data_IF_907464294408
#
_entry.id   IF_907464294408
#
_cell.length_a   1.000
_cell.length_b   1.000
_cell.length_c   1.000
_cell.angle_alpha   90.00
_cell.angle_beta   90.00
_cell.angle_gamma   90.00
#
_symmetry.space_group_name_H-M   'P 1'
#
loop_
_entity.id
_entity.type
_entity.pdbx_description
1 polymer ?
#
# COMPACT_ATOMS: atom_id res chain seq x y z
N UNK A 1 -10.98 1.77 -9.07
CA UNK A 1 -11.90 1.81 -7.94
C UNK A 1 -11.00 3.08 -7.31
N UNK A 2 -11.90 4.02 -6.47
CA UNK A 2 -12.13 5.35 -5.98
C UNK A 2 -12.29 5.31 -4.69
N UNK A 3 -11.76 4.65 -2.99
CA UNK A 3 -12.02 4.42 -1.79
C UNK A 3 -11.82 5.75 -1.27
N UNK A 4 -13.44 6.52 -0.69
CA UNK A 4 -13.54 7.50 0.06
C UNK A 4 -14.27 7.79 1.51
N UNK A 5 -14.60 6.29 1.58
CA UNK A 5 -15.79 6.36 2.92
C UNK A 5 -15.08 5.17 4.05
N UNK A 6 -15.68 4.42 4.63
CA UNK A 6 -15.44 3.77 5.71
C UNK A 6 -16.31 2.19 5.37
N UNK A 7 -16.07 1.56 6.25
CA UNK A 7 -16.74 0.24 5.77
C UNK A 7 -16.74 -0.71 4.42
N UNK A 8 -15.69 -0.27 4.05
CA UNK A 8 -15.77 -1.03 2.46
C UNK A 8 -14.92 -2.47 2.15
N UNK A 9 -15.11 -3.05 1.27
CA UNK A 9 -14.93 -4.19 1.52
C UNK A 9 -15.28 -4.67 -0.62
N UNK A 10 -13.36 -4.67 -0.90
CA UNK A 10 -13.31 -4.90 -1.81
C UNK A 10 -12.69 -6.19 -2.15
N UNK A 11 -13.62 -7.51 -2.79
CA UNK A 11 -13.04 -8.88 -2.72
C UNK A 11 -12.72 -9.57 -4.33
N UNK A 12 -12.25 -10.66 -4.44
CA UNK A 12 -12.48 -11.55 -5.75
C UNK A 12 -12.09 -10.87 -6.89
N UNK A 13 -11.43 -9.52 -7.34
CA UNK A 13 -11.42 -8.69 -8.62
C UNK A 13 -10.19 -9.04 -9.15
N UNK A 14 -10.52 -9.54 -10.21
CA UNK A 14 -9.36 -9.24 -11.36
C UNK A 14 -9.34 -8.02 -12.49
N UNK A 15 -7.78 -7.40 -12.19
CA UNK A 15 -8.06 -6.14 -12.62
C UNK A 15 -6.29 -6.17 -13.05
N UNK A 16 -6.56 -5.18 -14.54
CA UNK A 16 -5.49 -5.46 -15.79
C UNK A 16 -5.82 -3.83 -16.34
N UNK A 17 -4.39 -3.41 -16.84
CA UNK A 17 -4.41 -2.45 -17.71
C UNK A 17 -3.28 -0.98 -16.93
N UNK A 18 -3.00 -0.91 -18.31
CA UNK A 18 -1.87 0.22 -18.09
C UNK A 18 -2.59 1.48 -18.37
N UNK A 19 -3.74 1.86 -18.57
CA UNK A 19 -4.65 2.98 -18.42
C UNK A 19 -4.44 3.98 -17.80
N UNK A 20 -5.03 3.42 -16.42
CA UNK A 20 -5.14 4.07 -15.11
C UNK A 20 -3.78 4.54 -14.20
N UNK A 21 -3.33 5.35 -13.74
CA UNK A 21 -1.99 5.15 -13.01
C UNK A 21 -2.04 4.14 -11.62
N UNK A 22 -3.41 3.95 -11.27
CA UNK A 22 -3.38 3.17 -10.12
C UNK A 22 -5.33 2.08 -10.62
N UNK A 23 -4.70 0.92 -10.11
CA UNK A 23 -6.31 0.30 -9.96
C UNK A 23 -7.51 0.24 -9.33
N UNK A 24 -6.40 0.87 -8.04
CA UNK A 24 -7.30 1.48 -6.59
C UNK A 24 -6.64 2.55 -5.81
N UNK A 25 -7.55 3.53 -5.77
CA UNK A 25 -6.96 4.38 -5.21
C UNK A 25 -7.90 5.53 -3.84
N UNK A 26 -7.19 5.19 -2.88
CA UNK A 26 -7.61 5.31 -1.19
C UNK A 26 -7.36 6.52 -0.80
N UNK A 27 -8.30 7.62 -0.43
CA UNK A 27 -8.23 8.59 0.04
C UNK A 27 -8.70 9.79 -0.39
N UNK A 28 -8.48 11.36 -0.23
CA UNK A 28 -9.00 12.00 -1.12
C UNK A 28 -8.80 13.72 0.10
N UNK A 29 -8.79 14.78 -0.86
CA UNK A 29 -8.66 16.10 -0.74
C UNK A 29 -9.31 16.74 0.91
N UNK A 30 -10.13 16.32 1.29
CA UNK A 30 -10.77 16.65 2.18
C UNK A 30 -10.73 16.07 3.73
N UNK A 31 -10.18 16.69 4.89
CA UNK A 31 -9.95 16.11 6.16
C UNK A 31 -11.66 14.83 6.51
N UNK A 32 -10.64 13.51 6.95
CA UNK A 32 -11.83 12.55 7.15
C UNK A 32 -11.26 11.28 7.61
N UNK A 33 -12.03 11.31 8.54
CA UNK A 33 -10.91 9.61 9.23
C UNK A 33 -11.93 8.39 8.88
N UNK A 34 -11.56 7.23 8.10
CA UNK A 34 -12.50 6.30 7.51
C UNK A 34 -11.91 5.20 8.36
N UNK A 35 -12.91 4.22 8.35
CA UNK A 35 -12.78 2.57 9.04
C UNK A 35 -12.99 2.01 8.40
N UNK A 36 -12.28 0.61 9.23
CA UNK A 36 -12.69 -1.15 8.48
C UNK A 36 -12.37 -1.49 6.89
N UNK A 37 -11.35 -1.03 6.61
CA UNK A 37 -11.17 -1.21 4.68
C UNK A 37 -10.41 -2.55 4.62
N UNK A 38 -11.70 -3.43 3.79
CA UNK A 38 -11.02 -4.76 3.84
C UNK A 38 -10.64 -4.74 2.26
N UNK A 39 -9.63 -5.61 1.69
CA UNK A 39 -9.20 -5.79 0.70
C UNK A 39 -8.86 -6.91 0.50
N UNK A 40 -9.22 -8.32 0.14
CA UNK A 40 -9.39 -9.38 0.14
C UNK A 40 -9.00 -10.03 -1.38
N UNK A 41 -8.34 -11.34 -1.56
CA UNK A 41 -8.04 -12.44 -2.59
C UNK A 41 -8.31 -11.42 -3.97
N UNK A 42 -7.72 -10.50 -4.35
CA UNK A 42 -7.62 -9.84 -5.35
C UNK A 42 -6.21 -10.87 -6.59
N UNK A 43 -6.54 -10.44 -7.76
CA UNK A 43 -5.66 -10.74 -8.67
C UNK A 43 -5.29 -9.36 -9.73
N UNK A 44 -4.18 -8.64 -9.62
CA UNK A 44 -3.93 -7.49 -10.30
C UNK A 44 -2.19 -7.76 -11.14
N UNK A 45 -2.52 -7.71 -12.17
CA UNK A 45 -1.55 -7.78 -13.37
C UNK A 45 -1.52 -6.79 -14.54
N UNK A 46 -0.15 -6.75 -15.21
CA UNK A 46 -0.13 -5.85 -16.53
C UNK A 46 -1.06 -4.59 -15.65
N UNK A 47 -0.43 -3.76 -14.45
CA UNK A 47 -0.88 -2.85 -14.51
C UNK A 47 -0.13 -1.66 -13.88
N UNK A 48 -0.17 -0.36 -13.87
CA UNK A 48 0.76 0.76 -12.96
C UNK A 48 0.73 0.37 -11.77
N UNK A 49 0.14 1.00 -10.73
CA UNK A 49 -0.25 0.39 -9.46
C UNK A 49 -1.53 -0.30 -9.44
N UNK A 50 -1.05 -1.09 -8.30
CA UNK A 50 -2.23 -2.17 -8.01
C UNK A 50 -3.27 -1.48 -6.89
N UNK A 51 -2.27 -0.81 -5.39
CA UNK A 51 -2.98 -0.17 -4.66
C UNK A 51 -2.43 1.12 -4.36
N UNK A 52 -2.75 2.34 -4.33
CA UNK A 52 -2.39 3.74 -3.55
C UNK A 52 -2.95 4.49 -3.22
N UNK A 53 -2.67 4.77 -1.65
CA UNK A 53 -3.13 5.40 -0.66
C UNK A 53 -2.24 6.71 -0.65
N UNK A 54 -3.25 7.86 -0.26
CA UNK A 54 -2.07 8.96 -0.16
C UNK A 54 -3.09 9.79 1.17
N UNK A 55 -2.41 9.47 2.25
CA UNK A 55 -2.64 9.52 3.51
C UNK A 55 -2.84 11.12 4.05
N UNK A 56 -2.09 11.84 3.43
CA UNK A 56 -2.05 13.32 3.86
C UNK A 56 -3.29 14.02 4.66
N UNK A 57 -4.36 14.18 4.16
CA UNK A 57 -5.61 14.56 4.31
C UNK A 57 -6.25 13.55 5.27
N UNK A 58 -6.35 12.13 5.11
CA UNK A 58 -7.41 11.57 5.92
C UNK A 58 -6.78 10.42 6.63
N UNK A 59 -7.45 9.80 7.51
CA UNK A 59 -7.12 9.15 8.74
C UNK A 59 -7.55 7.93 7.72
N UNK A 60 -7.21 6.34 8.18
CA UNK A 60 -7.87 4.78 7.82
C UNK A 60 -7.65 4.22 9.52
N UNK A 61 -8.04 3.73 10.24
CA UNK A 61 -8.49 2.67 11.24
C UNK A 61 -8.51 1.60 11.39
N UNK A 62 -8.17 0.67 10.77
CA UNK A 62 -8.72 -0.71 10.57
C UNK A 62 -8.71 -1.24 9.11
N UNK A 63 -7.43 -1.31 8.88
CA UNK A 63 -7.34 -1.45 7.49
C UNK A 63 -6.71 -2.84 6.89
N UNK A 64 -7.15 -3.79 6.62
CA UNK A 64 -6.89 -5.43 6.30
C UNK A 64 -6.96 -5.35 5.14
N UNK A 65 -5.55 -5.96 4.28
CA UNK A 65 -5.03 -5.69 2.78
C UNK A 65 -4.79 -7.60 3.00
N UNK A 66 -5.10 -8.08 1.95
CA UNK A 66 -5.01 -10.08 2.49
C UNK A 66 -4.94 -10.83 1.21
N UNK A 67 -4.74 -11.61 1.40
CA UNK A 67 -4.55 -12.73 0.45
C UNK A 67 -4.50 -12.06 -1.21
N UNK A 68 -3.80 -11.38 -1.67
CA UNK A 68 -3.87 -10.92 -2.77
C UNK A 68 -2.95 -11.55 -3.76
N UNK A 69 -2.77 -11.73 -4.89
CA UNK A 69 -1.52 -12.02 -5.88
C UNK A 69 -1.82 -10.53 -7.08
N UNK A 70 -0.13 -9.89 -6.95
CA UNK A 70 0.16 -8.95 -7.84
C UNK A 70 1.43 -9.19 -8.43
N UNK A 71 1.39 -8.96 -9.71
CA UNK A 71 2.47 -9.40 -10.84
C UNK A 71 2.52 -8.60 -12.26
N UNK A 72 3.79 -8.13 -12.74
CA UNK A 72 3.68 -7.59 -13.58
C UNK A 72 3.65 -6.51 -13.85
N UNK A 73 3.72 -5.70 -13.07
CA UNK A 73 3.59 -3.99 -12.41
C UNK A 73 4.52 -2.78 -13.06
N UNK A 74 3.79 -1.98 -13.29
CA UNK A 74 4.85 -0.50 -13.42
C UNK A 74 4.82 0.09 -12.15
N UNK A 75 4.12 0.22 -11.47
CA UNK A 75 4.23 0.97 -10.44
C UNK A 75 4.21 -0.14 -9.44
N UNK A 76 3.83 0.30 -7.93
CA UNK A 76 3.98 -0.42 -6.67
C UNK A 76 2.76 -1.27 -6.72
N UNK A 77 2.68 -2.58 -5.92
CA UNK A 77 1.90 -3.21 -5.50
C UNK A 77 0.76 -2.74 -4.22
N UNK A 78 1.50 -2.42 -3.84
CA UNK A 78 0.48 -1.19 -2.52
C UNK A 78 1.14 -0.77 -2.39
N UNK A 79 1.11 0.59 -2.16
CA UNK A 79 1.81 2.06 -2.05
C UNK A 79 0.96 2.84 -0.80
N UNK A 80 1.37 2.91 0.79
CA UNK A 80 0.76 3.06 1.48
C UNK A 80 1.60 4.50 2.20
N UNK A 81 1.08 5.38 1.25
CA UNK A 81 1.75 6.75 1.12
C UNK A 81 1.56 7.90 1.70
N UNK A 82 2.11 8.74 2.98
CA UNK A 82 1.88 9.98 3.83
C UNK A 82 1.04 9.36 4.61
N UNK A 83 0.96 7.95 5.48
CA UNK A 83 -0.03 7.90 5.84
C UNK A 83 -0.10 7.92 7.67
N UNK A 84 0.88 9.00 8.15
CA UNK A 84 0.76 9.21 9.57
C UNK A 84 -0.30 9.28 10.72
N UNK A 85 -1.36 9.61 9.71
CA UNK A 85 -2.59 9.52 10.71
C UNK A 85 -3.21 7.70 10.93
N UNK A 86 -2.61 7.18 10.01
CA UNK A 86 -3.27 5.88 9.88
C UNK A 86 -2.95 4.44 11.02
N UNK A 87 -3.62 3.96 11.64
CA UNK A 87 -3.70 2.79 12.18
C UNK A 87 -4.12 1.60 12.08
N UNK A 88 -3.49 0.92 13.22
CA UNK A 88 -4.52 -0.85 12.72
C UNK A 88 -4.16 -1.49 11.38
N UNK A 89 -3.16 -1.09 10.70
CA UNK A 89 -2.95 -2.09 9.15
C UNK A 89 -2.15 -3.31 9.11
N UNK A 90 -2.57 -4.45 8.80
CA UNK A 90 -2.23 -5.11 8.43
C UNK A 90 -2.12 -5.36 6.73
N UNK A 91 -1.21 -5.68 6.42
CA UNK A 91 -0.74 -6.41 4.82
C UNK A 91 0.04 -7.79 5.01
N UNK A 92 -0.89 -8.69 4.25
CA UNK A 92 -0.64 -10.12 4.57
C UNK A 92 -0.70 -10.68 3.74
N UNK A 93 -0.18 -12.09 3.48
CA UNK A 93 -0.50 -13.46 2.86
C UNK A 93 -0.44 -13.41 1.05
N UNK A 94 0.02 -12.15 0.78
CA UNK A 94 0.93 -11.97 -0.80
C UNK A 94 1.52 -12.87 -1.05
N UNK A 95 1.33 -12.81 -2.83
CA UNK A 95 2.29 -13.01 -3.70
C UNK A 95 2.37 -12.08 -4.25
N UNK A 96 3.76 -11.36 -4.27
CA UNK A 96 4.22 -10.29 -5.54
C UNK A 96 5.52 -11.04 -6.38
N UNK A 97 4.96 -10.78 -7.55
CA UNK A 97 5.93 -11.25 -8.61
C UNK A 97 6.04 -10.12 -9.57
N UNK A 98 7.72 -9.85 -10.15
CA UNK A 98 7.57 -9.08 -11.45
C UNK A 98 7.76 -7.76 -11.45
N UNK A 99 7.92 -7.36 -10.33
CA UNK A 99 7.52 -5.77 -10.18
C UNK A 99 8.87 -4.91 -10.35
N UNK A 100 8.91 -4.21 -11.63
CA UNK A 100 9.76 -3.43 -11.98
C UNK A 100 9.57 -2.58 -12.86
N UNK A 101 9.66 -1.65 -12.22
CA UNK A 101 9.52 0.16 -12.92
C UNK A 101 10.97 0.06 -14.30
N UNK A 102 10.22 0.17 -15.41
CA UNK A 102 10.91 -0.10 -16.75
C UNK A 102 10.73 1.36 -17.86
N UNK A 103 9.81 2.01 -17.38
CA UNK A 103 9.38 3.34 -17.82
C UNK A 103 9.91 4.66 -17.51
N UNK A 104 11.11 4.98 -16.55
CA UNK A 104 11.89 5.62 -16.17
C UNK A 104 11.47 6.38 -15.53
N UNK A 105 10.55 6.03 -14.49
CA UNK A 105 9.97 6.66 -12.81
C UNK A 105 10.52 6.29 -11.71
N UNK A 106 11.43 7.44 -11.23
CA UNK A 106 12.85 6.43 -10.58
C UNK A 106 12.00 5.62 -9.06
N UNK A 107 11.17 6.02 -8.30
CA UNK A 107 10.66 5.53 -7.64
C UNK A 107 9.52 4.77 -7.57
N UNK A 108 9.38 4.57 -8.67
CA UNK A 108 8.12 3.07 -8.96
C UNK A 108 8.80 1.78 -8.75
N UNK A 109 7.97 0.45 -9.19
CA UNK A 109 8.09 -0.76 -9.10
C UNK A 109 8.27 -1.21 -7.46
N UNK A 110 8.25 -0.59 -6.24
CA UNK A 110 7.73 -1.19 -4.97
C UNK A 110 7.05 -2.39 -4.33
N UNK A 111 6.94 -3.41 -4.90
CA UNK A 111 5.96 -4.16 -3.73
C UNK A 111 5.14 -4.17 -2.70
N UNK A 112 5.45 -3.43 -1.63
CA UNK A 112 5.14 -3.16 -0.26
C UNK A 112 5.59 -1.90 -0.20
N UNK A 113 5.44 -0.54 0.18
CA UNK A 113 5.87 0.25 0.82
C UNK A 113 4.93 1.00 1.48
N UNK A 114 5.28 1.13 2.46
CA UNK A 114 4.96 2.19 4.04
C UNK A 114 5.46 3.38 4.22
N UNK A 115 5.43 4.99 4.10
CA UNK A 115 5.41 6.31 4.26
C UNK A 115 4.66 6.79 5.76
N UNK A 116 5.81 7.28 6.17
CA UNK A 116 5.56 8.83 7.05
C UNK A 116 5.76 10.02 6.25
N UNK A 117 5.96 10.89 6.85
CA UNK A 117 6.02 12.17 5.85
C UNK A 117 7.48 12.61 5.96
N UNK A 118 8.20 14.13 6.53
CA UNK A 118 9.24 14.00 6.03
C UNK A 118 10.12 13.87 7.51
N UNK A 119 11.33 13.49 7.32
CA UNK A 119 12.33 13.07 8.04
C UNK A 119 13.01 14.43 9.04
N UNK A 120 12.93 13.88 10.27
CA UNK A 120 13.13 14.98 11.19
C UNK A 120 14.16 14.47 12.65
N UNK A 121 15.75 14.77 12.55
CA UNK A 121 16.35 14.46 13.61
C UNK A 121 15.98 14.38 14.97
N UNK A 122 14.57 14.84 15.67
CA UNK A 122 13.84 15.01 16.75
C UNK A 122 12.62 13.52 16.80
N UNK A 123 12.93 12.41 15.42
CA UNK A 123 12.27 11.56 15.55
C UNK A 123 10.77 11.76 16.03
N UNK A 124 10.05 12.61 15.33
CA UNK A 124 8.88 12.96 16.28
C UNK A 124 7.83 11.75 16.10
N UNK A 125 7.08 11.79 16.98
CA UNK A 125 5.95 10.49 16.42
C UNK A 125 4.53 10.49 15.46
N UNK A 126 4.46 12.14 15.28
CA UNK A 126 3.43 12.49 14.31
C UNK A 126 3.88 12.64 12.97
N UNK A 127 5.05 11.96 12.56
CA UNK A 127 5.73 11.75 11.00
C UNK A 127 5.97 10.89 10.67
N UNK A 128 5.97 9.70 11.44
CA UNK A 128 5.87 8.72 11.82
C UNK A 128 4.70 7.65 10.99
N UNK A 129 4.38 6.69 9.95
CA UNK A 129 3.62 6.02 9.93
C UNK A 129 3.86 4.86 10.61
N UNK A 130 2.85 4.26 11.18
CA UNK A 130 2.99 3.61 12.78
C UNK A 130 1.98 2.51 12.74
N UNK A 131 1.89 1.63 13.61
CA UNK A 131 1.66 0.21 14.14
C UNK A 131 0.51 -0.41 13.00
N UNK A 132 1.28 -0.71 12.22
CA UNK A 132 1.30 -1.91 11.29
C UNK A 132 1.89 -3.17 10.99
N UNK A 133 1.37 -4.49 10.34
CA UNK A 133 2.35 -5.60 9.90
C UNK A 133 2.49 -5.71 9.13
N UNK A 134 3.33 -5.98 8.42
CA UNK A 134 3.33 -6.90 7.17
C UNK A 134 3.90 -7.91 7.38
N UNK A 135 3.22 -9.09 6.67
CA UNK A 135 3.91 -10.29 6.75
C UNK A 135 3.12 -11.68 5.96
N UNK A 136 3.59 -13.08 5.91
CA UNK A 136 3.62 -13.86 5.12
C UNK A 136 3.45 -13.41 3.74
N UNK A 137 4.82 -12.30 3.06
CA UNK A 137 5.08 -12.04 1.78
C UNK A 137 5.83 -13.27 1.00
N UNK A 138 5.05 -14.10 0.24
CA UNK A 138 6.19 -14.63 -0.94
C UNK A 138 6.34 -13.32 -2.40
N UNK A 139 7.68 -12.90 -1.90
CA UNK A 139 8.03 -12.06 -3.02
C UNK A 139 8.71 -13.04 -4.29
N UNK A 140 8.96 -12.05 -5.60
CA UNK A 140 10.37 -12.83 -6.98
C UNK A 140 10.22 -11.72 -7.40
N UNK A 141 11.05 -11.75 -7.83
CA UNK A 141 11.48 -10.60 -9.49
C UNK A 141 11.62 -9.50 -8.69
N UNK A 142 11.28 -8.74 -7.61
CA UNK A 142 11.20 -7.49 -7.15
C UNK A 142 12.22 -6.54 -7.23
N UNK A 143 12.37 -5.32 -7.85
CA UNK A 143 13.34 -4.53 -7.72
C UNK A 143 13.62 -4.00 -6.52
N UNK A 144 12.07 -4.01 -5.55
CA UNK A 144 12.10 -3.80 -4.13
C UNK A 144 11.35 -4.07 -3.43
N UNK A 145 11.06 -5.21 -2.89
CA UNK A 145 9.97 -6.13 -2.12
C UNK A 145 9.14 -5.34 -1.00
N UNK A 146 9.89 -4.90 0.08
CA UNK A 146 9.45 -4.06 0.64
C UNK A 146 10.52 -3.39 1.37
N UNK A 147 9.40 -2.14 1.66
CA UNK A 147 10.16 -0.07 1.97
C UNK A 147 9.13 -0.27 2.81
N UNK A 148 10.05 0.80 3.84
CA UNK A 148 9.65 1.40 4.97
C UNK A 148 10.29 2.59 4.78
N UNK A 149 9.63 3.56 5.20
CA UNK A 149 9.90 5.07 4.93
C UNK A 149 9.62 6.10 6.63
N UNK A 150 10.26 6.70 7.00
CA UNK A 150 9.69 7.32 8.23
C UNK A 150 8.42 6.32 9.41
N UNK A 151 9.25 5.21 9.38
CA UNK A 151 7.95 4.18 9.98
C UNK A 151 8.89 4.24 11.65
N UNK A 152 7.29 3.79 12.61
CA UNK A 152 7.65 2.98 13.71
C UNK A 152 6.63 2.36 14.41
N UNK A 153 7.03 1.92 15.49
CA UNK A 153 5.52 0.70 16.17
C UNK A 153 5.61 -0.72 15.14
N UNK A 154 6.11 -1.09 14.08
CA UNK A 154 5.57 -2.29 13.17
C UNK A 154 6.38 -3.41 13.00
N UNK A 155 6.06 -4.29 12.60
CA UNK A 155 6.61 -5.56 12.45
C UNK A 155 6.74 -5.84 10.94
N UNK A 156 7.55 -6.62 10.96
CA UNK A 156 7.64 -7.41 9.55
C UNK A 156 7.99 -8.56 9.73
N UNK A 157 7.47 -9.59 9.17
CA UNK A 157 7.48 -10.81 9.70
C UNK A 157 7.32 -12.27 8.48
N UNK A 158 7.98 -13.01 8.45
CA UNK A 158 7.34 -14.39 7.18
C UNK A 158 7.75 -13.88 5.69
N UNK A 159 8.78 -13.25 5.29
CA UNK A 159 9.06 -12.70 4.06
C UNK A 159 9.72 -13.36 3.61
#
# INVERSE_FOLDING_TARGET
>A
LDVRGSDCTIKGLAMSGFGPVTQIYIGGKNKRVMRNLTIDNLTVNHANYAILRQGFHNQIIGANITNCKFSDLQGDAIEWNVAINDSDILISDHVIERINCTNGKINWGIGIGLAGSTYDNNYPEDQAVKNFVVANITGSDCRQLIHVENGKHFVIRNI
#
